data_IF_128660463924
#
_entry.id   IF_128660463924
#
_cell.length_a   1.000
_cell.length_b   1.000
_cell.length_c   1.000
_cell.angle_alpha   90.00
_cell.angle_beta   90.00
_cell.angle_gamma   90.00
#
_symmetry.space_group_name_H-M   'P 1'
#
loop_
_entity.id
_entity.type
_entity.pdbx_description
1 polymer ?
#
# COMPACT_ATOMS: atom_id res chain seq x y z
N UNK A 1 -2.22 -23.26 -1.27
CA UNK A 1 -2.77 -23.52 0.16
C UNK A 1 -2.81 -21.68 0.50
N UNK A 2 -1.94 -21.13 0.63
CA UNK A 2 -0.97 -19.82 0.87
C UNK A 2 -2.02 -18.57 0.32
N UNK A 3 -3.00 -18.72 -0.69
CA UNK A 3 -3.31 -17.69 -1.11
C UNK A 3 -3.70 -16.25 -0.96
N UNK A 4 -3.94 -16.76 0.70
CA UNK A 4 -5.16 -15.86 1.54
C UNK A 4 -4.27 -15.64 2.53
N UNK A 5 -2.89 -16.03 2.94
CA UNK A 5 -2.00 -15.67 3.64
C UNK A 5 -0.99 -14.39 3.46
N UNK A 6 -0.71 -13.19 4.69
CA UNK A 6 -0.37 -12.41 4.30
C UNK A 6 1.14 -12.88 4.05
N UNK A 7 1.90 -12.39 2.93
CA UNK A 7 3.65 -12.13 3.58
C UNK A 7 4.17 -12.12 4.34
N UNK A 8 3.73 -11.34 5.83
CA UNK A 8 4.57 -11.05 6.84
C UNK A 8 3.92 -12.56 7.80
N UNK A 9 2.93 -12.93 8.12
CA UNK A 9 2.51 -14.26 8.39
C UNK A 9 3.18 -15.62 7.99
N UNK A 10 3.27 -15.41 6.58
CA UNK A 10 4.15 -16.26 5.93
C UNK A 10 5.29 -16.57 6.38
N UNK A 11 6.14 -15.53 6.51
CA UNK A 11 7.70 -15.24 7.03
C UNK A 11 7.28 -15.64 8.13
N UNK A 12 6.57 -15.31 8.89
CA UNK A 12 6.51 -15.68 10.83
C UNK A 12 6.23 -16.86 10.82
N UNK A 13 5.13 -17.70 9.86
CA UNK A 13 5.16 -19.31 9.51
C UNK A 13 5.92 -19.82 9.37
N UNK A 14 7.19 -19.55 8.61
CA UNK A 14 8.42 -20.46 8.63
C UNK A 14 9.25 -19.94 9.90
N UNK A 15 9.21 -19.19 10.54
CA UNK A 15 10.51 -18.76 11.64
C UNK A 15 9.96 -19.79 12.93
N UNK A 16 8.62 -19.79 12.52
CA UNK A 16 7.71 -20.86 13.54
C UNK A 16 7.87 -22.33 13.27
N UNK A 17 8.20 -22.81 12.38
CA UNK A 17 8.60 -24.23 11.52
C UNK A 17 9.88 -24.24 11.56
N UNK A 18 10.80 -23.80 11.56
CA UNK A 18 12.41 -23.66 11.76
C UNK A 18 11.99 -24.18 13.40
N UNK A 19 11.54 -23.31 14.23
CA UNK A 19 11.82 -23.73 15.87
C UNK A 19 11.34 -25.20 16.26
N UNK A 20 10.04 -25.32 15.61
CA UNK A 20 8.96 -26.41 16.23
C UNK A 20 8.83 -27.84 15.37
N UNK A 21 9.00 -27.50 14.01
CA UNK A 21 9.73 -28.66 13.61
C UNK A 21 11.03 -29.11 12.99
N UNK A 22 11.89 -28.52 13.90
CA UNK A 22 13.35 -28.48 13.72
C UNK A 22 13.74 -28.64 12.03
N UNK A 23 13.62 -27.48 11.42
CA UNK A 23 14.07 -27.23 10.27
C UNK A 23 14.61 -26.18 10.00
N UNK A 24 16.21 -26.53 10.14
CA UNK A 24 17.32 -25.54 10.62
C UNK A 24 17.57 -24.83 8.69
N UNK A 25 16.75 -25.09 8.18
CA UNK A 25 17.37 -24.85 6.48
C UNK A 25 16.12 -23.66 6.20
N UNK A 26 15.13 -23.67 7.22
CA UNK A 26 14.24 -22.32 7.00
C UNK A 26 15.32 -21.04 7.22
N UNK A 27 16.16 -20.62 8.00
CA UNK A 27 16.79 -19.72 8.32
C UNK A 27 17.62 -19.57 7.25
N UNK A 28 17.80 -20.29 6.00
CA UNK A 28 18.48 -19.19 4.65
C UNK A 28 17.01 -19.29 3.69
N UNK A 29 16.39 -19.98 3.76
CA UNK A 29 14.71 -18.95 3.10
C UNK A 29 14.17 -17.21 3.84
N UNK A 30 14.81 -17.49 5.00
CA UNK A 30 14.04 -16.42 5.74
C UNK A 30 15.34 -15.20 5.48
N UNK A 31 16.08 -14.93 5.27
CA UNK A 31 17.60 -14.52 4.85
C UNK A 31 17.97 -13.99 3.26
N UNK A 32 17.51 -15.28 2.79
CA UNK A 32 17.52 -14.87 0.94
C UNK A 32 16.98 -13.67 0.66
N UNK A 33 17.45 -12.92 -0.62
CA UNK A 33 16.76 -11.83 -1.29
C UNK A 33 15.86 -12.10 -1.83
N UNK A 34 14.73 -11.84 -1.70
CA UNK A 34 13.38 -12.14 -2.75
C UNK A 34 13.59 -11.67 -4.40
N UNK A 35 13.96 -12.60 -4.95
CA UNK A 35 14.21 -12.02 -6.25
C UNK A 35 13.29 -13.31 -7.82
N UNK A 36 13.28 -12.29 -8.73
CA UNK A 36 12.12 -13.42 -9.72
C UNK A 36 13.64 -13.50 -10.99
N UNK A 37 14.14 -14.82 -10.62
CA UNK A 37 15.22 -15.32 -11.88
C UNK A 37 14.66 -15.02 -13.41
N UNK A 38 13.25 -14.14 -13.49
CA UNK A 38 12.93 -13.88 -14.90
C UNK A 38 13.52 -13.53 -16.10
N UNK A 39 14.99 -13.26 -15.73
CA UNK A 39 15.98 -12.96 -17.01
C UNK A 39 17.22 -13.14 -16.67
N UNK A 40 18.25 -13.70 -17.56
CA UNK A 40 19.49 -13.91 -17.50
C UNK A 40 20.11 -13.09 -16.48
N UNK A 41 20.84 -13.80 -15.26
CA UNK A 41 21.60 -13.01 -14.22
C UNK A 41 22.89 -11.45 -14.92
N UNK A 42 22.98 -11.88 -16.35
CA UNK A 42 23.94 -10.52 -16.89
C UNK A 42 22.79 -9.31 -16.72
N UNK A 43 21.60 -9.54 -16.73
CA UNK A 43 20.57 -7.92 -16.23
C UNK A 43 20.46 -7.58 -15.12
N UNK A 44 21.45 -8.35 -14.14
CA UNK A 44 21.53 -8.02 -12.55
C UNK A 44 20.31 -8.50 -11.58
N UNK A 45 20.86 -8.55 -10.46
CA UNK A 45 19.94 -9.05 -10.03
C UNK A 45 18.50 -8.21 -9.40
N UNK A 46 17.55 -8.60 -9.40
CA UNK A 46 15.57 -8.13 -9.30
C UNK A 46 15.57 -8.22 -8.24
N UNK A 47 15.24 -6.92 -7.44
CA UNK A 47 14.39 -7.19 -6.17
C UNK A 47 13.06 -7.28 -7.03
N UNK A 48 12.29 -8.12 -6.61
CA UNK A 48 10.80 -8.13 -6.36
C UNK A 48 10.02 -7.14 -5.67
N UNK A 49 10.76 -7.15 -4.55
CA UNK A 49 10.19 -5.82 -3.08
C UNK A 49 10.35 -4.56 -4.03
N UNK A 50 11.41 -4.40 -4.60
CA UNK A 50 11.69 -3.24 -4.82
C UNK A 50 11.16 -2.42 -6.11
N UNK A 51 10.83 -3.50 -6.88
CA UNK A 51 9.69 -3.59 -8.35
C UNK A 51 8.71 -3.04 -7.85
N UNK A 52 8.09 -3.09 -6.30
CA UNK A 52 7.01 -2.67 -6.14
C UNK A 52 7.56 -1.73 -5.35
N UNK A 53 7.49 -0.27 -6.15
CA UNK A 53 6.92 1.00 -5.46
C UNK A 53 6.57 1.33 -4.58
N UNK A 54 5.52 0.35 -3.59
CA UNK A 54 4.89 0.39 -2.18
C UNK A 54 5.51 -1.22 -1.55
N UNK A 55 5.87 -0.36 -0.54
CA UNK A 55 6.24 -1.69 0.16
C UNK A 55 5.62 -2.47 0.79
N UNK A 56 5.73 -3.71 1.36
CA UNK A 56 5.26 -5.26 1.37
C UNK A 56 4.21 -4.75 2.58
N UNK A 57 4.90 -3.75 3.75
CA UNK A 57 4.21 -3.40 5.04
C UNK A 57 3.00 -2.60 4.42
N UNK A 58 3.64 -1.48 3.67
CA UNK A 58 2.73 -0.45 3.00
C UNK A 58 0.93 -1.34 2.47
N UNK A 59 1.54 -2.48 1.77
CA UNK A 59 0.72 -3.04 0.81
C UNK A 59 -0.47 -3.48 2.04
N UNK A 60 0.17 -4.25 2.83
CA UNK A 60 -0.95 -4.88 3.75
C UNK A 60 -1.68 -4.09 4.69
N UNK A 61 -1.35 -2.59 5.38
CA UNK A 61 -2.11 -1.64 5.39
C UNK A 61 -3.31 -1.40 4.57
N UNK A 62 -2.88 -0.95 3.27
CA UNK A 62 -3.46 -0.75 2.01
C UNK A 62 -4.86 -1.55 2.06
N UNK A 63 -4.62 -3.19 1.80
CA UNK A 63 -5.87 -4.42 2.31
C UNK A 63 -6.52 -4.07 3.31
N UNK A 64 -6.16 -3.89 4.50
CA UNK A 64 -6.77 -3.98 5.66
C UNK A 64 -7.57 -2.87 5.51
N UNK A 65 -7.38 -1.36 5.21
CA UNK A 65 -7.61 0.08 5.42
C UNK A 65 -9.35 -0.73 3.72
N UNK A 66 -8.76 -1.15 2.93
CA UNK A 66 -9.89 -1.31 2.29
C UNK A 66 -11.09 -2.20 2.40
N UNK A 67 -10.46 -3.41 3.06
CA UNK A 67 -11.21 -4.39 3.08
C UNK A 67 -12.04 -4.88 4.43
N UNK A 68 -11.14 -4.20 5.50
CA UNK A 68 -11.61 -4.46 7.04
C UNK A 68 -12.24 -3.37 7.26
N UNK A 69 -11.50 -2.26 7.49
CA UNK A 69 -12.33 -0.78 7.76
C UNK A 69 -13.18 -0.18 6.53
N UNK A 70 -13.25 -1.08 5.46
CA UNK A 70 -14.20 -0.45 4.23
C UNK A 70 -13.86 0.64 3.56
N UNK A 71 -12.76 1.45 3.75
CA UNK A 71 -12.36 2.90 2.87
C UNK A 71 -12.22 2.59 1.73
N UNK A 72 -12.85 3.63 0.71
CA UNK A 72 -12.51 3.87 -0.28
C UNK A 72 -11.30 4.82 -0.31
N UNK A 73 -10.79 5.82 -1.46
CA UNK A 73 -9.51 6.82 -2.11
C UNK A 73 -9.81 7.59 -0.92
N UNK A 74 -11.12 8.49 -1.00
CA UNK A 74 -10.74 9.44 0.04
C UNK A 74 -10.80 9.36 1.13
N UNK A 75 -11.44 8.32 1.76
CA UNK A 75 -11.48 7.90 3.48
C UNK A 75 -10.54 7.25 3.84
N UNK A 76 -9.31 6.39 2.70
CA UNK A 76 -8.36 5.98 2.90
C UNK A 76 -7.21 7.21 3.16
N UNK A 77 -7.65 8.43 2.32
CA UNK A 77 -6.58 9.14 2.28
C UNK A 77 -6.77 10.13 4.20
N UNK A 78 -7.94 10.24 4.20
CA UNK A 78 -8.42 10.90 5.46
C UNK A 78 -7.71 10.29 7.04
N UNK A 79 -8.25 8.83 6.76
CA UNK A 79 -7.38 7.82 7.70
C UNK A 79 -6.23 8.40 7.79
N UNK A 80 -5.20 7.97 6.74
CA UNK A 80 -3.79 8.11 6.66
C UNK A 80 -3.04 9.19 7.15
N UNK A 81 -3.54 10.08 6.63
CA UNK A 81 -3.29 11.76 6.95
C UNK A 81 -3.37 11.91 8.49
N UNK A 82 -4.51 10.95 9.32
CA UNK A 82 -4.22 10.99 10.96
C UNK A 82 -3.10 10.26 11.31
N UNK A 83 -3.54 8.69 10.70
CA UNK A 83 -1.87 7.45 11.01
C UNK A 83 -0.69 7.69 10.68
N UNK A 84 -0.70 8.37 9.95
CA UNK A 84 0.70 8.98 9.42
C UNK A 84 1.25 10.15 9.60
N UNK A 85 0.69 10.80 10.46
CA UNK A 85 1.15 12.26 10.89
C UNK A 85 2.51 12.55 11.80
N UNK A 86 2.69 12.02 11.97
CA UNK A 86 3.99 11.92 12.46
C UNK A 86 5.27 10.87 12.35
N UNK A 87 4.93 10.38 11.07
CA UNK A 87 5.93 9.66 9.91
C UNK A 87 6.80 10.78 8.95
N UNK A 88 8.23 10.49 9.50
CA UNK A 88 9.17 11.48 8.55
C UNK A 88 8.82 11.24 7.00
N UNK A 89 8.90 11.96 6.19
CA UNK A 89 8.32 12.39 4.68
C UNK A 89 6.84 12.03 4.26
N UNK A 90 6.35 11.98 4.92
CA UNK A 90 4.58 11.78 4.84
C UNK A 90 3.72 13.08 5.15
N UNK A 91 4.13 13.54 4.13
CA UNK A 91 3.03 14.87 3.44
C UNK A 91 1.86 14.69 3.07
N UNK A 92 0.59 15.62 3.20
CA UNK A 92 -0.70 16.04 2.41
C UNK A 92 -0.33 15.11 1.35
N UNK A 93 0.93 15.40 0.32
CA UNK A 93 1.29 15.17 -1.21
C UNK A 93 1.68 13.54 -1.06
N UNK A 94 2.64 13.14 0.02
CA UNK A 94 2.94 12.25 -0.26
C UNK A 94 2.02 11.01 -0.43
N UNK A 95 1.28 11.35 0.94
CA UNK A 95 -0.07 10.25 1.05
C UNK A 95 -1.33 10.10 -0.14
N UNK A 96 -1.63 11.18 -0.96
CA UNK A 96 -2.50 11.08 -1.74
C UNK A 96 -1.98 10.51 -2.72
N UNK A 97 -0.02 10.38 -3.02
CA UNK A 97 0.01 10.00 -4.27
C UNK A 97 -0.27 8.50 -4.14
N UNK A 98 0.17 7.97 -2.63
CA UNK A 98 0.53 6.69 -2.17
C UNK A 98 -0.98 6.06 -2.72
N UNK A 99 -2.18 6.79 -2.13
CA UNK A 99 -3.29 6.32 -1.85
C UNK A 99 -3.64 6.12 -3.80
N UNK A 100 -3.80 7.36 -4.09
CA UNK A 100 -3.85 7.38 -5.76
C UNK A 100 -3.27 5.79 -6.31
N UNK A 101 -2.21 5.60 -6.19
CA UNK A 101 -1.20 4.34 -6.79
C UNK A 101 -2.11 3.04 -6.35
N UNK A 102 -2.12 2.88 -5.25
CA UNK A 102 -2.45 1.61 -4.47
C UNK A 102 -4.09 1.60 -4.77
N UNK A 103 -5.06 2.41 -5.10
CA UNK A 103 -6.33 2.25 -5.64
C UNK A 103 -6.25 1.90 -7.40
N UNK A 104 -5.22 2.90 -8.03
CA UNK A 104 -5.02 2.93 -9.52
C UNK A 104 -4.72 1.22 -9.76
N UNK A 105 -3.38 0.72 -9.20
CA UNK A 105 -3.01 -0.36 -9.38
C UNK A 105 -4.45 -1.85 -8.79
N UNK A 106 -4.89 -1.59 -7.83
CA UNK A 106 -5.76 -2.05 -7.47
C UNK A 106 -7.04 -2.52 -8.54
N UNK A 107 -7.58 -1.47 -9.27
CA UNK A 107 -8.24 -1.42 -10.63
C UNK A 107 -8.21 -2.14 -11.38
N UNK A 108 -6.70 -1.45 -12.05
CA UNK A 108 -6.34 -2.04 -13.20
C UNK A 108 -6.12 -3.59 -13.24
N UNK A 109 -5.50 -4.63 -12.19
CA UNK A 109 -5.36 -5.46 -11.85
C UNK A 109 -6.75 -6.33 -11.20
N UNK A 110 -8.08 -6.00 -11.06
CA UNK A 110 -8.60 -6.64 -10.70
C UNK A 110 -9.48 -7.77 -11.39
N UNK A 111 -9.41 -7.58 -12.31
CA UNK A 111 -9.47 -8.48 -13.40
C UNK A 111 -9.00 -9.71 -12.97
N UNK A 112 -7.91 -9.65 -12.46
CA UNK A 112 -6.85 -11.71 -11.89
C UNK A 112 -7.83 -11.97 -11.05
N UNK A 113 -8.88 -10.99 -9.88
CA UNK A 113 -8.56 -11.74 -9.02
C UNK A 113 -10.18 -12.72 -9.32
N UNK A 114 -10.77 -12.34 -10.33
CA UNK A 114 -12.04 -12.94 -11.18
C UNK A 114 -11.54 -14.58 -11.48
N UNK A 115 -10.18 -14.69 -12.31
CA UNK A 115 -9.62 -16.23 -12.15
C UNK A 115 -8.85 -16.70 -11.76
N UNK A 116 -8.76 -16.09 -9.98
CA UNK A 116 -7.61 -16.60 -9.31
C UNK A 116 -8.40 -18.32 -8.99
N UNK A 117 -6.67 -19.05 -8.43
CA UNK A 117 -7.25 -20.12 -8.01
C UNK A 117 -7.74 -20.60 -6.65
N UNK A 118 -8.86 -21.18 -6.34
CA UNK A 118 -9.56 -21.04 -4.88
C UNK A 118 -8.49 -21.38 -4.22
N UNK A 119 -8.63 -20.83 -3.11
CA UNK A 119 -7.49 -20.97 -1.73
C UNK A 119 -8.24 -21.10 0.02
N UNK A 120 -7.96 -21.53 0.35
CA UNK A 120 -8.50 -21.50 1.69
C UNK A 120 -8.48 -20.27 1.87
N UNK A 121 -9.33 -19.54 3.15
CA UNK A 121 -9.31 -18.63 3.64
C UNK A 121 -8.83 -18.14 5.35
N UNK A 122 -7.76 -17.92 4.81
CA UNK A 122 -6.87 -17.37 6.48
C UNK A 122 -6.61 -16.17 6.53
N UNK A 123 -7.48 -14.94 6.01
CA UNK A 123 -7.21 -13.61 6.37
C UNK A 123 -8.56 -13.10 5.71
N UNK A 124 -8.93 -12.33 6.65
CA UNK A 124 -10.34 -11.11 6.83
C UNK A 124 -9.90 -10.17 5.56
N UNK A 125 -8.71 -9.95 5.02
CA UNK A 125 -8.73 -9.08 3.79
C UNK A 125 -8.11 -9.42 2.78
N UNK A 126 -8.64 -11.01 2.68
CA UNK A 126 -8.42 -11.80 1.66
C UNK A 126 -8.98 -11.29 0.33
N UNK A 127 -8.60 -10.97 -0.92
CA UNK A 127 -9.60 -10.30 -2.31
C UNK A 127 -10.01 -10.99 -3.18
N UNK A 128 -10.55 -12.50 -2.66
CA UNK A 128 -11.20 -13.41 -3.65
C UNK A 128 -12.56 -12.84 -3.96
N UNK A 129 -12.71 -12.87 -5.06
CA UNK A 129 -14.45 -12.50 -5.65
C UNK A 129 -15.15 -13.27 -5.94
N UNK A 130 -14.61 -14.65 -5.51
CA UNK A 130 -15.83 -15.77 -6.04
C UNK A 130 -16.77 -15.58 -4.43
N UNK A 131 -16.45 -15.12 -3.44
CA UNK A 131 -17.13 -15.76 -1.91
C UNK A 131 -17.08 -14.54 -1.03
N UNK A 132 -15.95 -13.62 -0.84
CA UNK A 132 -15.87 -13.34 0.19
C UNK A 132 -15.33 -11.29 -0.09
N UNK A 133 -15.21 -11.19 -1.33
CA UNK A 133 -14.81 -9.77 -2.16
C UNK A 133 -15.65 -9.54 -3.18
N UNK A 134 -17.03 -9.89 -3.27
CA UNK A 134 -17.37 -9.81 -4.42
C UNK A 134 -17.22 -7.90 -4.39
N UNK A 135 -17.08 -7.33 -6.14
CA UNK A 135 -16.53 -6.36 -6.46
C UNK A 135 -16.78 -6.11 -7.93
N UNK A 136 -16.88 -5.13 -8.28
CA UNK A 136 -16.72 -4.38 -10.17
C UNK A 136 -15.35 -5.04 -10.58
N UNK A 137 -15.23 -5.83 -12.09
CA UNK A 137 -13.67 -5.81 -12.05
C UNK A 137 -13.27 -4.83 -13.28
N UNK A 138 -13.93 -4.41 -13.78
CA UNK A 138 -14.02 -3.17 -15.28
C UNK A 138 -14.56 -1.72 -14.47
N UNK A 139 -13.26 -0.89 -13.92
CA UNK A 139 -13.40 -0.01 -13.00
C UNK A 139 -12.80 1.20 -13.92
N UNK A 140 -12.92 2.25 -13.72
CA UNK A 140 -12.30 3.49 -14.29
C UNK A 140 -11.23 3.38 -13.33
N UNK A 141 -9.68 3.09 -13.67
CA UNK A 141 -8.77 3.19 -13.01
C UNK A 141 -7.89 4.09 -12.18
N UNK A 142 -8.38 5.66 -13.10
CA UNK A 142 -8.09 6.88 -12.79
C UNK A 142 -9.07 7.16 -11.69
N UNK A 143 -10.51 6.84 -11.21
CA UNK A 143 -10.78 7.48 -10.36
C UNK A 143 -11.69 9.06 -10.12
N UNK A 144 -11.73 9.56 -11.07
CA UNK A 144 -11.62 11.17 -11.14
C UNK A 144 -11.91 11.83 -10.43
N UNK A 145 -13.23 11.29 -9.67
CA UNK A 145 -13.89 12.20 -9.18
C UNK A 145 -12.89 11.86 -7.31
N UNK A 146 -12.51 11.13 -7.08
CA UNK A 146 -12.38 10.69 -5.80
C UNK A 146 -10.55 11.22 -5.50
N UNK A 147 -10.17 11.06 -6.80
CA UNK A 147 -8.57 11.66 -6.53
C UNK A 147 -9.04 13.06 -7.05
N UNK A 148 -9.53 13.80 -7.73
CA UNK A 148 -9.67 15.16 -7.86
C UNK A 148 -9.85 16.08 -6.77
N UNK A 149 -10.71 14.83 -5.69
CA UNK A 149 -11.10 15.17 -3.90
C UNK A 149 -10.25 15.05 -3.27
N UNK A 150 -9.27 14.20 -3.58
CA UNK A 150 -7.75 14.64 -2.32
C UNK A 150 -6.98 15.40 -3.27
N UNK A 151 -6.63 15.75 -4.23
CA UNK A 151 -5.68 16.84 -4.69
C UNK A 151 -5.97 18.09 -4.03
N UNK A 152 -7.21 18.53 -4.54
CA UNK A 152 -7.49 19.66 -4.26
C UNK A 152 -7.81 19.93 -2.26
N UNK A 153 -8.07 18.80 -1.85
CA UNK A 153 -7.43 18.83 -0.04
C UNK A 153 -6.05 18.69 0.36
N UNK A 154 -5.42 17.98 -0.74
CA UNK A 154 -3.67 17.61 -0.59
C UNK A 154 -3.38 19.59 -0.70
N UNK A 155 -4.17 20.26 -1.99
CA UNK A 155 -3.35 21.88 -1.86
C UNK A 155 -3.64 22.75 -0.79
N UNK A 156 -4.97 22.39 -0.50
CA UNK A 156 -5.11 23.00 0.69
C UNK A 156 -4.06 22.91 2.09
N UNK A 157 -4.08 21.88 2.16
CA UNK A 157 -3.67 21.30 3.51
C UNK A 157 -1.85 21.75 3.19
N UNK A 158 -1.49 21.90 2.07
CA UNK A 158 0.04 22.66 1.95
C UNK A 158 -0.01 23.66 1.87
N UNK A 159 -0.93 24.48 1.38
CA UNK A 159 -1.60 25.84 1.68
C UNK A 159 -1.34 26.56 3.36
N UNK A 160 -2.32 25.74 3.67
CA UNK A 160 -2.57 25.99 5.04
C UNK A 160 -1.40 25.67 5.78
N UNK A 161 -0.31 24.35 5.82
CA UNK A 161 1.03 24.49 6.91
C UNK A 161 1.74 25.31 6.35
N UNK A 162 2.20 25.99 4.90
CA UNK A 162 2.90 26.80 4.40
C UNK A 162 2.69 28.40 5.37
N UNK A 163 1.27 28.84 5.21
CA UNK A 163 0.63 29.87 5.86
C UNK A 163 0.86 29.91 7.46
N UNK A 164 1.35 28.43 8.31
CA UNK A 164 1.63 28.77 9.56
C UNK A 164 3.23 28.69 9.97
N UNK A 165 3.71 28.15 8.72
CA UNK A 165 5.03 28.06 9.10
C UNK A 165 5.72 29.51 8.61
N UNK A 166 5.03 30.29 7.92
CA UNK A 166 5.37 31.41 7.64
C UNK A 166 5.89 32.74 9.14
N UNK A 167 7.19 33.25 8.93
CA UNK A 167 8.07 33.67 10.15
C UNK A 167 6.88 35.25 10.02
N UNK A 168 6.69 35.70 11.41
CA UNK A 168 5.73 36.92 11.74
C UNK A 168 6.29 37.52 11.08
N UNK A 169 7.82 38.09 10.58
CA UNK A 169 8.62 39.39 10.60
C UNK A 169 8.26 40.01 9.08
N UNK A 170 7.03 39.67 8.32
CA UNK A 170 7.24 40.33 6.47
C UNK A 170 6.05 41.10 7.02
N UNK A 171 5.04 41.32 7.75
CA UNK A 171 4.18 42.16 8.23
C UNK A 171 4.48 44.02 8.59
N UNK A 172 6.17 44.55 8.81
CA UNK A 172 6.06 45.66 9.00
C UNK A 172 6.74 46.16 8.22
N UNK A 173 6.87 46.55 6.89
CA UNK A 173 7.35 47.49 6.06
C UNK A 173 6.65 48.55 5.95
N UNK A 174 6.62 49.46 6.59
CA UNK A 174 6.07 50.97 6.00
C UNK A 174 6.13 51.36 5.51
N UNK A 175 5.35 52.30 4.23
CA UNK A 175 6.04 52.88 3.06
C UNK A 175 6.57 54.24 3.33
N UNK A 176 7.50 54.43 3.12
CA UNK A 176 8.59 55.86 2.77
C UNK A 176 7.64 56.85 2.48
#
# INVERSE_FOLDING_TARGET
PLGSISKTDAKSFHAWARDQWELPIMAEFLRATPSAELLPLSAGVRDDEADTEMGLTELSEFGIMRKVHKLGPWSTYLRLLGDWKEKPGYGPRQIAERVKRFFRFYSLNRHKAVILTPSPHLSAYNPDDNRHDLRPFLYVDNWPWQFGKIDAHAEDLERKIADRDRPADTQYSAPE
#
